data_IF_144332652369
#
_entry.id   IF_144332652369
#
_cell.length_a   1.000
_cell.length_b   1.000
_cell.length_c   1.000
_cell.angle_alpha   90.00
_cell.angle_beta   90.00
_cell.angle_gamma   90.00
#
_symmetry.space_group_name_H-M   'P 1'
#
loop_
_entity.id
_entity.type
_entity.pdbx_description
1 polymer ?
#
# COMPACT_ATOMS: atom_id res chain seq x y z
N UNK A 1 -9.53 -2.04 -19.08
CA UNK A 1 -8.79 -3.67 -19.41
C UNK A 1 -9.60 -4.28 -18.12
N UNK A 2 -10.55 -5.15 -19.01
CA UNK A 2 -11.22 -6.47 -17.83
C UNK A 2 -10.00 -7.62 -17.70
N UNK A 3 -10.10 -8.00 -16.20
CA UNK A 3 -9.34 -9.03 -16.06
C UNK A 3 -10.22 -10.20 -15.69
N UNK A 4 -9.70 -11.13 -16.22
CA UNK A 4 -10.44 -12.67 -16.27
C UNK A 4 -9.93 -13.63 -14.78
N UNK A 5 -9.82 -13.08 -13.67
CA UNK A 5 -9.07 -13.81 -12.75
C UNK A 5 -10.13 -14.73 -11.82
N UNK A 6 -9.72 -15.32 -11.67
CA UNK A 6 -10.84 -16.91 -10.94
C UNK A 6 -9.37 -17.39 -9.81
N UNK A 7 -10.53 -17.59 -8.75
CA UNK A 7 -9.61 -18.03 -7.45
C UNK A 7 -9.54 -19.74 -7.56
N UNK A 8 -8.32 -20.18 -7.15
CA UNK A 8 -8.39 -21.71 -7.60
C UNK A 8 -9.37 -22.20 -6.45
N UNK A 9 -10.32 -23.45 -6.79
CA UNK A 9 -11.26 -23.68 -6.33
C UNK A 9 -10.87 -24.37 -4.69
N UNK A 10 -9.61 -24.61 -4.32
CA UNK A 10 -9.21 -24.88 -3.37
C UNK A 10 -9.14 -23.76 -2.32
N UNK A 11 -9.23 -22.53 -2.76
CA UNK A 11 -9.16 -20.96 -2.26
C UNK A 11 -10.48 -20.39 -1.78
N UNK A 12 -11.47 -20.98 -0.66
CA UNK A 12 -12.55 -20.65 -1.08
C UNK A 12 -12.50 -19.72 0.15
N UNK A 13 -13.41 -18.75 -0.46
CA UNK A 13 -13.57 -17.00 0.33
C UNK A 13 -12.18 -16.24 0.33
N UNK A 14 -12.96 -14.71 1.12
CA UNK A 14 -11.79 -13.82 0.31
C UNK A 14 -10.38 -14.44 1.79
N UNK A 15 -10.79 -14.35 2.96
CA UNK A 15 -10.33 -14.82 4.35
C UNK A 15 -9.23 -16.23 3.77
N UNK A 16 -9.94 -16.93 3.19
CA UNK A 16 -8.28 -17.73 3.22
C UNK A 16 -7.71 -17.41 1.80
N UNK A 17 -8.34 -16.67 0.84
CA UNK A 17 -7.43 -16.47 0.05
C UNK A 17 -6.47 -15.16 0.23
N UNK A 18 -6.71 -14.40 1.76
CA UNK A 18 -5.86 -13.37 2.16
C UNK A 18 -4.84 -14.62 2.76
N UNK A 19 -5.23 -14.81 3.80
CA UNK A 19 -4.52 -15.88 4.69
C UNK A 19 -3.48 -16.70 4.18
N UNK A 20 -3.92 -17.48 2.91
CA UNK A 20 -2.87 -18.54 2.32
C UNK A 20 -1.97 -17.55 1.36
N UNK A 21 -2.05 -16.49 0.92
CA UNK A 21 -1.48 -15.89 -0.08
C UNK A 21 -0.47 -14.94 1.06
N UNK A 22 -0.95 -14.62 2.58
CA UNK A 22 0.61 -14.27 3.30
C UNK A 22 1.27 -15.35 3.80
N UNK A 23 0.91 -16.55 4.26
CA UNK A 23 1.51 -17.57 4.94
C UNK A 23 1.70 -18.39 4.29
N UNK A 24 1.38 -19.37 3.07
CA UNK A 24 1.34 -20.46 2.65
C UNK A 24 1.94 -19.94 0.91
N UNK A 25 1.90 -19.02 0.58
CA UNK A 25 1.97 -19.15 -1.05
C UNK A 25 3.82 -19.12 -1.14
N UNK A 26 4.25 -19.39 -2.33
CA UNK A 26 5.31 -19.45 -2.80
C UNK A 26 5.60 -18.02 -3.43
N UNK A 27 6.09 -16.72 -2.87
CA UNK A 27 6.66 -15.39 -2.81
C UNK A 27 7.95 -15.48 -3.60
N UNK A 28 8.43 -17.11 -4.42
CA UNK A 28 9.84 -16.31 -5.05
C UNK A 28 11.12 -16.80 -4.16
N UNK A 29 12.42 -17.39 -4.65
CA UNK A 29 13.65 -16.97 -3.64
C UNK A 29 13.68 -15.57 -2.71
N UNK A 30 14.83 -15.57 -1.92
CA UNK A 30 15.26 -14.76 -1.01
C UNK A 30 15.80 -13.71 -2.53
N UNK A 31 15.21 -12.01 -1.77
CA UNK A 31 15.62 -11.17 -2.86
C UNK A 31 17.03 -10.72 -2.67
N UNK A 32 18.31 -10.26 -3.52
CA UNK A 32 19.19 -9.77 -2.86
C UNK A 32 19.09 -8.29 -2.62
N UNK A 33 18.45 -7.99 -1.81
CA UNK A 33 18.01 -6.59 -1.82
C UNK A 33 19.36 -5.63 -1.23
N UNK A 34 19.67 -4.26 -2.18
CA UNK A 34 19.96 -3.57 -2.01
C UNK A 34 19.86 -2.23 -1.49
N UNK A 35 20.14 -2.19 -0.13
CA UNK A 35 19.24 -0.65 0.97
C UNK A 35 19.80 0.25 0.75
N UNK A 36 19.90 1.56 0.15
CA UNK A 36 20.28 2.87 0.92
C UNK A 36 19.07 3.57 1.62
N UNK A 37 20.30 4.51 2.74
CA UNK A 37 18.88 5.50 3.10
C UNK A 37 19.30 6.87 2.70
N UNK A 38 18.30 7.22 3.02
CA UNK A 38 18.20 8.70 2.27
C UNK A 38 17.49 9.81 3.45
N UNK A 39 18.65 10.56 3.14
CA UNK A 39 17.93 11.47 4.28
C UNK A 39 16.87 12.59 3.64
N UNK A 40 15.77 12.47 4.71
CA UNK A 40 14.87 13.34 4.13
C UNK A 40 14.29 14.49 4.34
N UNK A 41 13.97 15.64 3.44
CA UNK A 41 13.88 17.43 3.92
C UNK A 41 13.61 17.63 5.78
N UNK A 42 13.26 16.81 6.15
CA UNK A 42 12.79 17.21 7.44
C UNK A 42 13.86 17.05 8.17
N UNK A 43 14.71 16.25 8.27
CA UNK A 43 15.78 15.39 8.82
C UNK A 43 15.68 14.36 8.99
N UNK A 44 14.74 13.50 8.99
CA UNK A 44 14.69 12.24 9.20
C UNK A 44 15.26 11.59 7.66
N UNK A 45 14.85 10.01 8.09
CA UNK A 45 15.28 9.27 6.87
C UNK A 45 14.01 8.44 6.41
N UNK A 46 14.23 8.22 5.05
CA UNK A 46 13.55 7.01 4.51
C UNK A 46 14.43 6.30 3.66
N UNK A 47 14.38 4.48 4.07
CA UNK A 47 15.19 3.15 3.93
C UNK A 47 14.35 2.81 2.33
N UNK A 48 15.18 2.76 1.19
CA UNK A 48 14.84 2.19 0.10
C UNK A 48 15.78 1.06 0.00
N UNK A 49 14.86 -0.21 -0.36
CA UNK A 49 15.37 -1.42 -0.80
C UNK A 49 14.99 -1.83 -2.44
N UNK A 50 16.18 -1.75 -3.08
CA UNK A 50 16.61 -1.84 -5.05
C UNK A 50 17.12 -3.56 -5.39
N UNK A 51 16.34 -3.63 -5.93
CA UNK A 51 16.74 -5.03 -6.98
C UNK A 51 16.93 -4.05 -8.13
N UNK A 52 18.34 -4.04 -8.71
CA UNK A 52 19.16 -3.04 -10.00
C UNK A 52 18.15 -4.35 -10.58
N UNK A 53 17.88 -3.70 -12.17
CA UNK A 53 17.58 -4.71 -13.45
C UNK A 53 19.11 -4.29 -14.86
N UNK A 54 18.07 -4.34 -15.67
CA UNK A 54 19.24 -3.81 -17.26
C UNK A 54 19.24 -2.33 -17.15
N UNK A 55 19.87 -1.93 -17.60
CA UNK A 55 20.38 -0.68 -17.84
C UNK A 55 19.19 0.19 -18.80
N UNK A 56 19.01 1.37 -18.67
CA UNK A 56 17.65 1.94 -19.32
C UNK A 56 16.50 1.37 -19.50
N UNK A 57 16.16 0.51 -18.61
CA UNK A 57 14.91 -0.39 -18.50
C UNK A 57 14.16 0.81 -17.20
N UNK A 58 12.71 0.53 -17.67
CA UNK A 58 11.82 1.08 -16.45
C UNK A 58 12.02 0.88 -15.02
N UNK A 59 11.60 1.62 -14.35
CA UNK A 59 11.54 1.06 -12.60
C UNK A 59 10.65 1.18 -11.94
N UNK A 60 10.02 -0.04 -11.91
CA UNK A 60 8.32 -0.60 -10.83
C UNK A 60 8.95 0.01 -9.18
N UNK A 61 8.21 1.64 -9.08
CA UNK A 61 8.51 1.54 -7.54
C UNK A 61 7.31 0.98 -6.66
N UNK A 62 7.56 0.40 -5.65
CA UNK A 62 6.13 -0.06 -5.12
C UNK A 62 5.99 0.20 -3.37
N UNK A 63 5.08 0.82 -3.45
CA UNK A 63 4.51 1.34 -1.68
C UNK A 63 4.00 0.13 -1.02
N UNK A 64 4.15 -0.53 0.06
CA UNK A 64 3.48 -1.85 1.21
C UNK A 64 2.37 -0.77 1.92
N UNK A 65 1.51 -2.34 1.99
CA UNK A 65 0.34 -1.64 3.01
C UNK A 65 0.94 -1.77 4.14
N UNK A 66 0.09 -1.84 5.13
CA UNK A 66 0.09 -1.04 6.75
C UNK A 66 1.45 -2.41 7.38
N UNK A 67 1.57 -1.83 7.72
CA UNK A 67 3.43 -2.92 8.49
C UNK A 67 4.04 -3.41 7.43
N UNK A 68 3.73 -3.04 6.34
CA UNK A 68 4.52 -3.96 5.25
C UNK A 68 6.02 -3.60 5.49
N UNK A 69 7.02 -4.21 4.22
CA UNK A 69 8.11 -4.11 3.66
C UNK A 69 8.71 -4.76 2.63
N UNK A 70 9.41 -4.23 1.88
CA UNK A 70 10.17 -4.86 1.15
C UNK A 70 10.13 -6.80 1.35
N UNK A 71 10.18 -7.31 2.08
CA UNK A 71 9.57 -8.61 2.99
C UNK A 71 8.31 -9.45 2.25
N UNK A 72 7.18 -8.32 1.82
CA UNK A 72 5.69 -8.71 1.96
C UNK A 72 5.60 -9.60 0.68
N UNK A 73 4.65 -10.78 1.16
CA UNK A 73 4.67 -11.66 -0.01
C UNK A 73 4.39 -11.30 -1.80
N UNK A 74 3.42 -9.95 -1.58
CA UNK A 74 3.05 -9.80 -3.09
C UNK A 74 4.21 -8.42 -3.39
N UNK A 75 4.87 -7.93 -2.47
CA UNK A 75 6.19 -6.85 -2.83
C UNK A 75 7.38 -8.07 -3.83
N UNK A 76 7.74 -9.39 -2.96
CA UNK A 76 8.72 -10.22 -3.31
C UNK A 76 8.21 -10.85 -4.77
N UNK A 77 6.93 -10.90 -4.83
CA UNK A 77 6.53 -11.48 -5.74
C UNK A 77 6.16 -10.55 -7.31
N UNK A 78 5.77 -9.62 -6.95
CA UNK A 78 5.62 -8.19 -8.23
C UNK A 78 7.62 -8.38 -8.75
N UNK A 79 8.25 -8.05 -7.63
CA UNK A 79 9.67 -7.43 -7.83
C UNK A 79 10.56 -9.13 -8.82
N UNK A 80 10.11 -9.84 -8.36
CA UNK A 80 10.28 -10.89 -9.34
C UNK A 80 9.85 -10.90 -11.00
N UNK A 81 8.78 -10.53 -10.41
CA UNK A 81 7.99 -10.22 -12.48
C UNK A 81 9.19 -9.32 -12.68
N UNK A 82 9.34 -8.29 -12.06
CA UNK A 82 9.58 -6.92 -12.85
C UNK A 82 11.50 -7.57 -13.36
N UNK A 83 12.12 -7.51 -12.17
CA UNK A 83 13.69 -8.21 -12.24
C UNK A 83 13.51 -9.59 -13.54
N UNK A 84 12.59 -10.05 -13.81
CA UNK A 84 12.83 -11.24 -14.94
C UNK A 84 12.19 -10.47 -16.03
N UNK A 85 11.57 -9.17 -16.32
CA UNK A 85 11.42 -8.72 -17.56
C UNK A 85 12.53 -7.49 -17.42
N UNK A 86 14.39 -7.99 -16.82
CA UNK A 86 14.94 -6.82 -16.97
C UNK A 86 14.47 -5.63 -16.29
N UNK A 87 13.42 -5.19 -15.37
CA UNK A 87 13.20 -3.84 -14.81
C UNK A 87 13.73 -3.65 -13.54
N UNK A 88 13.89 -2.30 -13.72
CA UNK A 88 14.51 -1.67 -11.61
C UNK A 88 13.45 -2.23 -10.73
N UNK A 89 13.80 -2.38 -9.73
CA UNK A 89 13.11 -2.18 -8.39
C UNK A 89 13.35 -1.50 -7.64
N UNK A 90 12.83 -0.56 -6.88
CA UNK A 90 12.82 0.03 -5.91
C UNK A 90 11.14 0.04 -4.72
N UNK A 91 11.59 -0.75 -3.80
CA UNK A 91 10.87 -0.13 -2.52
C UNK A 91 11.14 0.56 -1.56
N UNK A 92 10.44 1.99 -1.19
CA UNK A 92 10.59 2.64 -0.41
C UNK A 92 10.00 1.82 0.91
N UNK A 93 10.30 1.90 2.23
CA UNK A 93 9.62 1.76 3.57
C UNK A 93 9.15 2.89 3.82
N UNK A 94 7.69 2.73 4.18
CA UNK A 94 7.17 3.77 5.27
C UNK A 94 8.20 4.12 6.66
N UNK A 95 7.94 4.99 7.19
CA UNK A 95 8.66 5.78 8.61
C UNK A 95 8.62 4.47 9.56
N UNK A 96 9.85 4.10 10.07
CA UNK A 96 9.53 2.88 10.79
C UNK A 96 9.49 1.56 10.60
N UNK A 97 9.55 1.02 8.99
CA UNK A 97 8.92 0.00 8.34
C UNK A 97 10.12 -1.01 7.75
N UNK A 98 11.61 0.13 7.67
CA UNK A 98 12.75 -0.69 7.73
C UNK A 98 13.15 -1.89 8.39
N UNK A 99 12.64 -2.19 9.93
CA UNK A 99 13.56 -2.32 10.72
C UNK A 99 13.87 -1.74 12.17
N UNK A 100 14.44 -0.11 11.63
CA UNK A 100 14.43 0.83 12.28
C UNK A 100 13.91 1.79 12.64
N UNK A 101 13.49 2.36 13.80
CA UNK A 101 12.60 3.62 13.87
C UNK A 101 13.27 4.80 13.51
N UNK A 102 12.81 5.66 12.96
CA UNK A 102 13.08 6.88 12.24
C UNK A 102 13.54 8.21 14.21
N UNK A 103 13.99 9.00 13.20
CA UNK A 103 14.55 10.28 14.44
C UNK A 103 13.38 11.12 14.71
N UNK A 104 12.46 11.32 13.55
CA UNK A 104 11.67 12.53 14.24
C UNK A 104 10.57 11.83 14.95
N UNK A 105 9.49 12.43 15.77
CA UNK A 105 8.01 12.04 16.49
C UNK A 105 7.37 11.81 14.87
N UNK A 106 7.69 11.33 13.97
CA UNK A 106 6.26 11.64 13.24
C UNK A 106 6.12 9.89 12.62
N UNK A 107 5.68 9.21 12.50
CA UNK A 107 5.29 8.26 11.44
C UNK A 107 4.23 8.05 10.13
N UNK A 108 4.14 7.54 9.41
CA UNK A 108 3.19 7.43 8.00
C UNK A 108 1.93 7.34 8.60
N UNK A 109 1.18 7.27 7.50
CA UNK A 109 -0.18 7.53 7.49
C UNK A 109 -0.97 7.07 5.88
N UNK A 110 -2.13 6.82 6.02
CA UNK A 110 -2.47 6.43 4.86
C UNK A 110 -2.93 7.86 3.50
N UNK A 111 -2.71 9.04 4.05
CA UNK A 111 -2.97 10.31 3.50
C UNK A 111 -1.44 10.88 3.01
N UNK A 112 -0.17 10.31 3.43
CA UNK A 112 1.11 10.74 3.21
C UNK A 112 1.44 11.02 2.08
N UNK A 113 0.62 11.91 0.77
CA UNK A 113 1.17 12.14 -0.22
C UNK A 113 2.35 12.98 -0.35
N UNK A 114 2.88 13.70 0.60
CA UNK A 114 4.10 14.55 0.51
C UNK A 114 5.49 13.82 0.57
N UNK A 115 5.71 13.10 1.55
CA UNK A 115 6.40 12.19 1.13
C UNK A 115 6.79 10.68 0.23
N UNK A 116 5.45 10.82 -0.63
CA UNK A 116 5.33 9.90 -1.40
C UNK A 116 5.75 10.76 -3.12
N UNK A 117 5.52 12.09 -3.05
CA UNK A 117 5.97 13.22 -4.15
C UNK A 117 7.79 13.20 -3.64
N UNK A 118 8.17 13.40 -2.55
CA UNK A 118 9.48 13.50 -2.36
C UNK A 118 10.37 12.21 -3.07
N UNK A 119 9.72 11.28 -2.59
CA UNK A 119 10.34 9.71 -3.46
C UNK A 119 10.22 9.47 -4.22
N UNK A 120 9.02 9.92 -5.50
CA UNK A 120 8.87 9.41 -6.74
C UNK A 120 9.97 10.50 -7.37
N UNK A 121 9.73 12.02 -6.99
CA UNK A 121 10.67 12.56 -7.57
C UNK A 121 12.11 12.50 -7.72
N UNK A 122 12.41 12.10 -6.53
CA UNK A 122 14.15 11.68 -6.39
C UNK A 122 14.35 10.41 -7.49
N UNK A 123 13.68 9.62 -7.29
CA UNK A 123 13.56 8.35 -7.87
C UNK A 123 13.83 8.97 -9.88
N UNK A 124 12.88 9.62 -9.93
CA UNK A 124 12.97 10.48 -11.23
C UNK A 124 13.67 10.91 -11.85
N UNK A 125 15.01 11.50 -11.02
CA UNK A 125 16.28 11.85 -11.12
C UNK A 125 17.54 10.57 -12.16
N UNK A 126 16.95 9.54 -11.62
CA UNK A 126 17.95 8.73 -11.84
C UNK A 126 16.93 7.89 -12.69
N UNK A 127 15.71 7.62 -12.77
CA UNK A 127 15.05 6.84 -13.95
C UNK A 127 14.12 7.68 -14.77
N UNK A 128 14.43 7.34 -16.12
CA UNK A 128 13.54 8.14 -17.04
C UNK A 128 12.24 7.51 -16.57
N UNK A 129 11.87 6.10 -16.78
CA UNK A 129 10.70 5.68 -16.80
C UNK A 129 10.20 5.01 -15.22
N UNK A 130 9.32 5.79 -14.97
CA UNK A 130 9.12 5.40 -13.65
C UNK A 130 7.42 4.73 -13.86
N UNK A 131 6.98 3.88 -12.97
CA UNK A 131 5.62 3.05 -12.84
C UNK A 131 5.57 2.87 -11.31
N UNK A 132 4.46 3.35 -10.51
CA UNK A 132 4.09 3.01 -9.16
C UNK A 132 3.06 2.20 -9.09
N UNK A 133 3.52 1.20 -8.42
CA UNK A 133 2.20 0.66 -7.54
C UNK A 133 2.28 0.92 -5.70
N UNK A 134 0.66 0.74 -5.00
CA UNK A 134 0.77 0.78 -3.94
C UNK A 134 -0.24 -0.02 -3.20
N UNK A 135 0.26 -0.92 -2.47
CA UNK A 135 -1.04 -1.95 -1.60
C UNK A 135 -1.42 -1.71 -0.66
N UNK A 136 -3.08 -1.78 -0.58
CA UNK A 136 -3.66 -1.70 0.47
C UNK A 136 -3.67 0.10 1.05
N UNK A 137 -2.62 0.41 2.06
CA UNK A 137 -2.57 1.88 2.66
C UNK A 137 -1.50 2.65 1.52
N UNK A 138 -0.66 1.83 0.97
CA UNK A 138 0.20 2.24 0.17
C UNK A 138 -0.19 2.79 -0.95
N UNK A 139 -1.32 1.94 -1.51
CA UNK A 139 -2.16 2.30 -2.75
C UNK A 139 -3.19 3.61 -2.25
N UNK A 140 -3.71 3.66 -1.26
CA UNK A 140 -4.44 4.95 -0.95
C UNK A 140 -3.73 6.02 -1.05
N UNK A 141 -2.56 6.26 -0.23
CA UNK A 141 -1.30 7.18 -0.26
C UNK A 141 -0.94 7.30 -1.76
N UNK A 142 -0.64 6.37 -3.00
CA UNK A 142 -0.53 7.01 -3.90
C UNK A 142 -1.49 7.27 -4.58
N UNK A 143 -2.71 7.13 -4.39
CA UNK A 143 -3.45 7.89 -4.98
C UNK A 143 -4.19 9.39 -4.83
N UNK A 144 -3.62 9.27 -3.47
CA UNK A 144 -3.53 10.54 -2.80
C UNK A 144 -2.83 11.57 -3.45
N UNK A 145 -1.42 11.31 -3.21
CA UNK A 145 -0.56 12.13 -4.54
C UNK A 145 -0.64 12.15 -5.43
N UNK A 146 -1.50 11.48 -6.53
CA UNK A 146 -1.83 11.60 -8.00
C UNK A 146 -3.20 12.58 -7.54
N UNK A 147 -3.92 12.85 -6.96
CA UNK A 147 -5.40 13.76 -6.92
C UNK A 147 -3.92 15.21 -6.51
N UNK A 148 -3.23 15.20 -5.55
CA UNK A 148 -2.40 16.77 -5.06
C UNK A 148 -1.80 16.79 -6.51
N UNK A 149 -0.82 15.76 -6.96
CA UNK A 149 -0.10 16.38 -8.12
C UNK A 149 -0.75 16.88 -9.30
N UNK A 150 -2.10 16.39 -9.51
CA UNK A 150 -2.88 16.68 -10.66
C UNK A 150 -2.10 16.46 -12.03
N UNK A 151 -1.77 17.19 -12.75
CA UNK A 151 -1.33 17.27 -14.12
C UNK A 151 -0.06 17.04 -14.11
N UNK A 152 0.85 17.10 -13.18
CA UNK A 152 2.40 16.98 -12.96
C UNK A 152 2.76 16.20 -12.77
N UNK A 153 1.71 15.02 -11.75
CA UNK A 153 1.70 13.29 -11.74
C UNK A 153 2.62 12.79 -12.92
N UNK A 154 2.17 13.05 -14.50
CA UNK A 154 2.62 12.13 -15.51
C UNK A 154 4.21 12.94 -15.85
N UNK A 155 4.11 13.95 -15.34
CA UNK A 155 6.19 14.31 -15.72
C UNK A 155 6.56 13.47 -14.48
N UNK A 156 6.14 12.80 -13.16
CA UNK A 156 7.19 11.93 -12.47
C UNK A 156 7.08 10.81 -12.82
N UNK A 157 5.88 10.19 -13.02
CA UNK A 157 5.46 8.41 -13.62
C UNK A 157 4.22 8.94 -14.72
N UNK A 158 4.86 7.59 -15.63
CA UNK A 158 3.85 6.99 -16.64
C UNK A 158 2.76 6.41 -16.40
N UNK A 159 2.79 6.04 -15.19
CA UNK A 159 1.45 5.17 -14.84
C UNK A 159 1.60 4.60 -13.11
N UNK A 160 0.27 4.34 -12.74
CA UNK A 160 0.32 3.82 -11.28
C UNK A 160 -0.89 2.58 -11.07
N UNK A 161 -0.79 2.26 -10.01
CA UNK A 161 -1.58 1.10 -9.85
C UNK A 161 -1.91 1.21 -8.16
N UNK A 162 -3.27 1.02 -7.89
CA UNK A 162 -4.06 0.64 -6.11
C UNK A 162 -4.50 -0.72 -6.22
N UNK A 163 -3.86 -1.43 -5.60
CA UNK A 163 -3.87 -2.74 -4.98
C UNK A 163 -4.74 -2.91 -3.79
N UNK A 164 -6.41 -3.29 -3.89
CA UNK A 164 -6.96 -3.58 -2.82
C UNK A 164 -6.92 -2.20 -2.16
N UNK A 165 -7.08 -0.97 -2.32
CA UNK A 165 -6.70 0.36 -1.63
C UNK A 165 -7.95 1.08 -0.61
N UNK A 166 -7.73 1.12 0.56
CA UNK A 166 -8.97 1.70 1.47
C UNK A 166 -9.30 2.90 0.78
N UNK A 167 -10.09 3.36 -0.29
CA UNK A 167 -10.04 4.56 -0.69
C UNK A 167 -11.12 5.36 -0.15
N UNK A 168 -11.76 4.38 0.75
CA UNK A 168 -12.86 4.84 1.78
C UNK A 168 -11.97 4.49 3.02
N UNK A 169 -11.50 5.39 3.86
CA UNK A 169 -10.88 4.73 5.20
C UNK A 169 -11.85 4.56 6.54
N UNK A 170 -12.80 5.33 6.43
CA UNK A 170 -13.84 5.16 7.62
C UNK A 170 -14.80 3.81 7.29
N UNK A 171 -15.17 3.06 6.29
CA UNK A 171 -15.76 2.16 5.60
C UNK A 171 -14.65 0.92 5.81
N UNK A 172 -13.41 0.96 5.36
CA UNK A 172 -12.76 -0.04 6.22
C UNK A 172 -12.19 0.27 7.24
N UNK A 173 -12.05 1.15 8.04
CA UNK A 173 -11.84 1.14 9.36
C UNK A 173 -12.48 0.33 10.70
N UNK A 174 -14.01 0.54 9.89
CA UNK A 174 -15.34 -0.44 10.89
C UNK A 174 -15.13 -1.28 10.12
N UNK A 175 -15.01 -1.80 9.06
CA UNK A 175 -14.72 -2.98 8.54
C UNK A 175 -13.71 -4.18 9.47
N UNK A 176 -12.78 -3.44 9.36
CA UNK A 176 -11.28 -3.55 10.43
C UNK A 176 -12.08 -4.26 11.96
N UNK A 177 -12.81 -3.07 12.38
CA UNK A 177 -13.89 -3.23 13.79
C UNK A 177 -14.51 -4.95 14.25
N UNK A 178 -14.80 -5.14 13.18
CA UNK A 178 -16.24 -5.78 13.37
C UNK A 178 -16.10 -7.29 12.64
N UNK A 179 -16.90 -7.95 12.86
CA UNK A 179 -16.63 -9.65 12.78
C UNK A 179 -15.42 -10.54 12.77
N UNK A 180 -15.03 -11.08 12.29
CA UNK A 180 -13.91 -12.23 11.90
C UNK A 180 -12.91 -11.17 12.03
N UNK A 181 -12.53 -10.10 11.68
CA UNK A 181 -11.53 -9.22 11.24
C UNK A 181 -11.42 -8.41 12.77
N UNK A 182 -12.25 -8.53 13.43
CA UNK A 182 -11.70 -7.81 14.89
C UNK A 182 -10.75 -8.79 15.67
N UNK A 183 -11.04 -10.26 15.47
CA UNK A 183 -10.67 -11.47 15.97
C UNK A 183 -9.51 -11.75 15.52
N UNK A 184 -8.94 -11.75 14.51
CA UNK A 184 -7.71 -12.12 13.60
C UNK A 184 -7.02 -11.31 13.01
N UNK A 185 -7.19 -10.48 12.36
CA UNK A 185 -6.03 -9.23 11.65
C UNK A 185 -5.73 -8.10 12.64
N UNK A 186 -7.16 -7.46 13.11
CA UNK A 186 -6.96 -6.26 13.78
C UNK A 186 -5.58 -6.37 14.96
N UNK A 187 -5.92 -7.21 15.58
CA UNK A 187 -4.62 -7.89 16.97
C UNK A 187 -3.43 -7.79 16.66
N UNK A 188 -3.63 -8.72 15.26
CA UNK A 188 -2.26 -8.62 14.43
C UNK A 188 -1.26 -7.73 14.22
N UNK A 189 -2.07 -6.58 13.38
CA UNK A 189 -1.63 -5.03 13.18
C UNK A 189 -1.44 -4.50 14.20
N UNK A 190 -2.15 -4.50 15.32
CA UNK A 190 -2.09 -3.31 16.59
C UNK A 190 -0.71 -4.09 17.40
N UNK A 191 -0.49 -5.11 17.63
CA UNK A 191 0.84 -5.89 18.05
C UNK A 191 1.79 -4.95 18.06
N UNK A 192 2.45 -5.08 16.47
CA UNK A 192 3.05 -4.37 15.71
C UNK A 192 3.11 -2.42 16.26
N UNK A 193 1.80 -1.88 15.31
CA UNK A 193 1.28 -0.46 15.44
C UNK A 193 1.82 0.36 16.65
N UNK A 194 1.29 -0.74 17.88
CA UNK A 194 1.61 -0.61 19.51
C UNK A 194 3.08 -0.71 19.67
N UNK A 195 3.90 -1.28 19.38
CA UNK A 195 4.77 -1.78 19.94
C UNK A 195 5.85 -0.38 19.37
N UNK A 196 5.37 -0.10 17.82
CA UNK A 196 6.02 1.07 17.53
C UNK A 196 6.25 2.40 18.33
N UNK A 197 4.60 2.62 18.81
CA UNK A 197 4.09 4.16 19.35
C UNK A 197 4.48 4.22 20.34
N UNK A 198 4.79 2.94 21.17
CA UNK A 198 5.64 2.97 22.54
C UNK A 198 7.16 3.16 22.11
N UNK A 199 7.34 2.63 21.30
CA UNK A 199 9.12 3.06 21.09
C UNK A 199 9.63 4.04 21.12
N UNK A 200 8.00 4.87 19.69
CA UNK A 200 8.81 6.26 19.73
C UNK A 200 8.53 7.21 20.68
N UNK A 201 7.13 7.01 21.37
CA UNK A 201 6.93 7.31 23.10
C UNK A 201 8.39 7.19 24.33
N UNK A 202 8.49 6.32 24.17
CA UNK A 202 10.40 6.35 24.74
C UNK A 202 11.32 7.21 24.87
N UNK A 203 11.44 7.49 23.16
CA UNK A 203 12.33 8.46 22.98
C UNK A 203 11.75 9.98 22.43
N UNK A 204 10.60 10.26 22.30
CA UNK A 204 9.54 11.61 22.79
C UNK A 204 8.71 11.42 23.31
N UNK A 205 9.11 11.67 24.71
CA UNK A 205 7.98 10.75 25.92
C UNK A 205 6.62 12.63 25.68
N UNK A 206 5.37 12.04 25.91
CA UNK A 206 4.81 13.18 26.19
C UNK A 206 4.12 13.43 25.09
N UNK A 207 4.21 12.11 23.75
CA UNK A 207 2.95 12.61 22.64
C UNK A 207 2.00 12.45 21.99
N UNK A 208 1.75 11.30 23.43
CA UNK A 208 0.42 10.83 23.17
C UNK A 208 0.31 10.27 24.16
N UNK A 209 -1.31 10.29 24.83
CA UNK A 209 -1.42 9.05 26.28
C UNK A 209 -1.22 7.79 25.82
N UNK A 210 0.24 7.21 26.71
CA UNK A 210 0.73 6.18 26.45
C UNK A 210 -0.49 5.27 26.95
N UNK A 211 -1.04 5.46 28.11
CA UNK A 211 -2.29 4.49 28.30
C UNK A 211 -3.26 4.10 27.74
N UNK A 212 -3.82 5.27 26.96
CA UNK A 212 -4.80 5.03 25.67
C UNK A 212 -4.41 4.14 24.86
N UNK A 213 -2.84 4.21 24.52
CA UNK A 213 -2.45 3.54 23.42
C UNK A 213 -2.65 2.04 23.90
N UNK A 214 -2.43 1.75 25.33
CA UNK A 214 -2.23 0.15 25.51
C UNK A 214 -3.82 -0.18 25.48
N UNK A 215 -4.99 0.49 25.95
CA UNK A 215 -6.29 0.13 26.03
C UNK A 215 -7.24 -0.36 24.73
N UNK A 216 -6.17 0.62 23.10
CA UNK A 216 -6.73 0.40 22.05
C UNK A 216 -7.02 -0.96 21.80
N UNK A 217 -8.05 -1.41 20.90
CA UNK A 217 -8.60 -2.39 20.56
C UNK A 217 -8.99 -2.44 19.19
N UNK A 218 -9.32 -1.34 18.49
CA UNK A 218 -9.68 -1.42 17.28
C UNK A 218 -8.47 -0.60 16.69
N UNK A 219 -8.09 -0.04 15.39
CA UNK A 219 -7.94 1.09 14.19
C UNK A 219 -8.51 1.94 14.65
N UNK A 220 -9.69 2.00 14.62
CA UNK A 220 -10.36 3.68 15.05
C UNK A 220 -9.44 4.07 16.60
N UNK A 221 -9.73 3.05 17.52
CA UNK A 221 -9.04 3.55 18.91
C UNK A 221 -7.33 3.88 18.47
N UNK A 222 -6.77 3.45 18.03
CA UNK A 222 -5.01 3.77 17.88
C UNK A 222 -5.01 4.63 17.08
N UNK A 223 -6.07 5.17 15.87
CA UNK A 223 -5.97 6.62 15.26
C UNK A 223 -6.14 7.59 15.76
N UNK A 224 -7.29 7.20 16.66
CA UNK A 224 -7.67 8.96 17.62
C UNK A 224 -6.73 8.86 18.68
N UNK A 225 -5.95 7.82 19.08
CA UNK A 225 -4.70 7.92 20.34
C UNK A 225 -3.32 8.25 19.70
N UNK A 226 -2.84 7.80 18.39
CA UNK A 226 -1.78 7.78 18.10
C UNK A 226 -1.55 8.56 16.71
N UNK A 227 -2.33 8.35 15.08
CA UNK A 227 -2.18 8.95 14.11
C UNK A 227 -2.77 10.20 13.85
N UNK A 228 -3.76 10.61 14.24
CA UNK A 228 -4.32 12.18 14.61
C UNK A 228 -3.53 12.61 15.55
N UNK A 229 -4.12 13.20 16.47
CA UNK A 229 -2.76 13.82 17.15
C UNK A 229 -1.36 14.35 16.48
N UNK A 230 -0.80 12.92 16.35
CA UNK A 230 0.94 12.99 15.79
C UNK A 230 0.84 13.66 14.38
N UNK A 231 -0.28 13.89 13.55
CA UNK A 231 -0.25 14.81 12.20
C UNK A 231 -1.50 15.56 12.29
N UNK A 232 -1.76 15.93 13.35
CA UNK A 232 -1.88 17.39 13.27
C UNK A 232 -3.92 17.54 12.95
N UNK A 233 -4.45 15.92 13.16
CA UNK A 233 -5.99 15.70 12.49
C UNK A 233 -6.77 15.99 13.57
N UNK A 234 -7.99 16.36 13.89
CA UNK A 234 -8.46 16.72 14.92
C UNK A 234 -8.95 15.12 16.18
N UNK A 235 -9.12 14.37 15.31
CA UNK A 235 -9.54 12.90 15.60
C UNK A 235 -9.42 11.48 14.66
N UNK A 236 -10.10 10.62 14.77
CA UNK A 236 -10.15 9.62 13.80
C UNK A 236 -11.05 9.82 12.63
N UNK A 237 -11.98 10.67 12.82
CA UNK A 237 -12.45 10.57 11.61
C UNK A 237 -12.34 11.75 10.78
N UNK A 238 -11.77 12.69 11.32
CA UNK A 238 -11.01 13.84 10.80
C UNK A 238 -10.01 13.14 9.85
N UNK A 239 -9.09 12.53 10.73
CA UNK A 239 -8.12 11.62 9.52
C UNK A 239 -9.02 10.79 8.42
N UNK A 240 -9.57 10.00 8.99
CA UNK A 240 -10.30 9.15 7.97
C UNK A 240 -10.71 10.21 6.67
N UNK A 241 -11.45 10.85 6.89
CA UNK A 241 -12.20 12.06 6.02
C UNK A 241 -11.20 12.41 5.48
N UNK A 242 -9.91 12.53 5.84
CA UNK A 242 -9.09 14.17 4.75
C UNK A 242 -7.86 12.89 4.22
N UNK A 243 -7.72 11.72 4.52
CA UNK A 243 -6.66 10.94 4.33
C UNK A 243 -7.27 9.87 3.24
N UNK A 244 -8.65 9.76 3.27
CA UNK A 244 -9.60 8.65 2.01
C UNK A 244 -9.34 9.39 0.51
N UNK A 245 -8.47 8.73 -0.64
CA UNK A 245 -8.87 8.63 -1.72
C UNK A 245 -9.96 9.24 -2.76
N UNK A 246 -11.02 8.21 -2.38
CA UNK A 246 -12.14 8.42 -2.68
C UNK A 246 -12.57 9.76 -3.64
N UNK A 247 -13.10 10.86 -2.36
CA UNK A 247 -13.75 11.65 -3.12
C UNK A 247 -13.03 13.10 -4.20
N UNK A 248 -11.41 12.31 -4.01
CA UNK A 248 -10.71 13.00 -5.45
C UNK A 248 -9.96 12.24 -6.58
N UNK A 249 -10.91 11.06 -6.90
CA UNK A 249 -10.27 9.81 -8.13
C UNK A 249 -11.14 11.29 -9.14
N UNK A 250 -11.51 11.87 -9.42
CA UNK A 250 -11.71 12.48 -10.15
C UNK A 250 -10.14 13.28 -10.83
N UNK A 251 -9.66 13.90 -10.57
CA UNK A 251 -8.87 14.56 -10.21
C UNK A 251 -7.74 14.56 -11.04
N UNK A 252 -7.43 13.02 -10.32
CA UNK A 252 -6.75 12.05 -11.34
C UNK A 252 -6.20 12.04 -13.00
N UNK A 253 -4.88 12.89 -13.08
CA UNK A 253 -4.67 12.71 -13.97
C UNK A 253 -3.73 12.04 -15.11
N UNK A 254 -3.14 11.38 -14.10
CA UNK A 254 -2.42 10.01 -14.61
C UNK A 254 -2.91 8.77 -15.10
N UNK A 255 -2.64 8.10 -15.88
CA UNK A 255 -3.00 6.95 -16.44
C UNK A 255 -3.13 5.89 -15.09
N UNK A 256 -3.86 5.50 -14.25
CA UNK A 256 -4.62 5.28 -13.05
C UNK A 256 -5.26 3.56 -12.95
N UNK A 257 -4.67 2.79 -12.40
CA UNK A 257 -5.10 1.31 -12.25
C UNK A 257 -5.79 0.85 -11.13
N UNK A 258 -7.08 1.11 -10.63
CA UNK A 258 -7.55 0.60 -9.47
C UNK A 258 -7.91 -1.19 -9.60
N UNK A 259 -7.15 -1.81 -8.59
CA UNK A 259 -8.07 -3.26 -8.45
C UNK A 259 -8.14 -3.55 -7.46
N UNK A 260 -9.81 -3.97 -7.26
CA UNK A 260 -10.24 -4.77 -6.04
C UNK A 260 -10.89 -6.31 -6.44
N UNK A 261 -10.91 -6.98 -5.74
CA UNK A 261 -11.67 -8.22 -4.96
C UNK A 261 -12.81 -7.62 -4.20
N UNK A 262 -14.30 -7.83 -4.92
CA UNK A 262 -15.42 -8.21 -4.50
C UNK A 262 -15.50 -8.10 -2.99
N UNK A 263 -14.73 -9.88 -2.70
CA UNK A 263 -14.56 -10.78 -1.65
C UNK A 263 -13.73 -9.98 -0.40
N UNK A 264 -13.06 -9.33 -0.78
CA UNK A 264 -11.43 -8.38 0.07
C UNK A 264 -12.58 -8.44 1.97
N UNK A 265 -11.46 -9.32 2.68
CA UNK A 265 -12.44 -8.97 3.75
C UNK A 265 -11.91 -7.38 4.58
N UNK A 266 -11.12 -6.67 4.02
CA UNK A 266 -10.83 -5.35 4.73
C UNK A 266 -11.63 -4.09 3.99
N UNK A 267 -11.79 -4.62 2.43
CA UNK A 267 -12.51 -2.81 1.87
C UNK A 267 -13.63 -3.86 1.42
N UNK A 268 -14.89 -3.02 2.04
CA UNK A 268 -16.25 -3.81 1.68
C UNK A 268 -16.49 -3.37 0.43
N UNK A 269 -17.45 -3.69 -0.62
CA UNK A 269 -17.41 -3.59 -1.92
C UNK A 269 -18.29 -2.66 -1.67
N UNK A 270 -18.99 -2.23 -0.88
CA UNK A 270 -20.19 -0.46 -1.14
C UNK A 270 -19.09 0.09 -1.11
N UNK A 271 -18.19 0.20 -0.57
CA UNK A 271 -16.95 1.31 -0.27
C UNK A 271 -16.03 1.53 -1.55
N UNK A 272 -16.70 0.46 -2.34
CA UNK A 272 -15.76 0.63 -3.91
C UNK A 272 -15.98 1.65 -4.72
N UNK A 273 -15.11 2.53 -5.29
CA UNK A 273 -15.78 3.49 -6.37
C UNK A 273 -16.32 3.41 -7.57
N UNK A 274 -17.47 4.04 -7.98
CA UNK A 274 -18.22 3.74 -9.29
C UNK A 274 -17.30 4.68 -10.38
N UNK A 275 -17.96 4.14 -11.27
CA UNK A 275 -16.83 4.55 -12.82
C UNK A 275 -17.82 6.00 -12.62
N UNK A 276 -18.73 6.45 -12.10
CA UNK A 276 -19.26 7.61 -12.07
C UNK A 276 -18.62 8.69 -10.83
N UNK A 277 -17.65 8.02 -9.57
CA UNK A 277 -17.03 8.39 -9.22
C UNK A 277 -15.27 9.01 -9.72
N UNK A 278 -14.69 8.37 -10.68
CA UNK A 278 -13.65 7.94 -11.51
C UNK A 278 -13.34 9.26 -12.56
N UNK A 279 -12.00 10.02 -12.54
CA UNK A 279 -12.18 10.77 -14.14
C UNK A 279 -11.79 9.85 -15.36
N UNK A 280 -11.54 10.14 -16.18
CA UNK A 280 -11.00 9.89 -17.57
C UNK A 280 -9.84 8.84 -17.51
N UNK A 281 -8.93 9.13 -16.19
CA UNK A 281 -7.62 8.29 -16.45
C UNK A 281 -7.77 7.62 -15.36
N UNK A 282 -8.62 7.08 -14.81
CA UNK A 282 -8.85 6.00 -13.87
C UNK A 282 -9.44 4.62 -14.32
N UNK A 283 -8.88 3.63 -14.48
CA UNK A 283 -9.31 2.22 -14.99
C UNK A 283 -9.65 1.73 -13.79
N UNK A 284 -11.27 1.38 -13.21
CA UNK A 284 -11.18 0.21 -12.16
C UNK A 284 -11.59 -0.88 -12.67
N UNK A 285 -10.78 -2.04 -12.12
CA UNK A 285 -11.52 -3.28 -12.38
C UNK A 285 -11.03 -4.20 -11.10
N UNK A 286 -12.38 -4.58 -11.20
CA UNK A 286 -12.95 -5.28 -10.55
C UNK A 286 -13.13 -6.70 -9.87
N UNK A 287 -12.37 -8.02 -9.77
CA UNK A 287 -12.94 -8.84 -9.38
C UNK A 287 -13.66 -9.67 -8.46
N UNK A 288 -14.51 -10.90 -9.21
CA UNK A 288 -15.27 -11.32 -8.23
C UNK A 288 -14.31 -11.61 -6.82
N UNK A 289 -13.28 -12.38 -7.19
CA UNK A 289 -12.61 -13.03 -6.36
C UNK A 289 -11.08 -12.48 -6.00
N UNK A 290 -10.13 -12.93 -5.05
CA UNK A 290 -9.12 -12.41 -4.75
C UNK A 290 -8.22 -12.40 -3.37
N UNK A 291 -9.47 -11.81 -2.12
CA UNK A 291 -9.57 -11.60 -1.08
C UNK A 291 -8.25 -10.19 -1.10
N UNK A 292 -8.09 -10.07 -0.07
CA UNK A 292 -7.22 -8.70 0.21
C UNK A 292 -5.67 -9.42 -0.21
N UNK A 293 -5.11 -8.57 -1.55
CA UNK A 293 -4.00 -8.97 -1.93
C UNK A 293 -3.63 -10.50 -2.37
N UNK A 294 -4.88 -11.29 -2.52
CA UNK A 294 -4.56 -12.81 -2.52
C UNK A 294 -3.91 -12.91 -3.93
N UNK A 295 -5.09 -12.73 -4.87
CA UNK A 295 -4.87 -13.33 -6.41
C UNK A 295 -4.02 -14.45 -6.41
N UNK A 296 -4.93 -15.42 -5.54
CA UNK A 296 -4.02 -17.48 -6.11
C UNK A 296 -4.16 -17.68 -6.98
N UNK A 297 -3.41 -18.35 -7.56
CA UNK A 297 -3.29 -19.34 -8.75
C UNK A 297 -2.68 -20.80 -8.76
N UNK A 298 -2.82 -21.56 -9.36
CA UNK A 298 -2.50 -23.05 -9.38
C UNK A 298 -2.95 -23.59 -8.11
N UNK A 299 -2.37 -24.92 -7.78
CA UNK A 299 -2.78 -25.86 -6.81
C UNK A 299 -2.37 -25.19 -5.59
N UNK A 300 -2.65 -26.20 -4.20
CA UNK A 300 -1.74 -25.46 -3.08
C UNK A 300 -0.22 -25.95 -3.27
N UNK A 301 0.22 -24.77 -2.42
CA UNK A 301 -0.34 -23.90 -1.65
C UNK A 301 -0.23 -22.57 -2.36
N UNK A 302 -0.43 -22.74 -3.35
CA UNK A 302 -0.72 -21.28 -4.76
C UNK A 302 0.56 -20.78 -4.97
N UNK A 303 0.56 -20.08 -5.92
CA UNK A 303 1.48 -18.91 -6.39
C UNK A 303 0.99 -17.44 -6.75
N UNK A 304 1.74 -16.73 -7.05
CA UNK A 304 1.30 -14.93 -6.88
C UNK A 304 1.52 -14.72 -8.03
N UNK A 305 1.66 -14.82 -9.42
CA UNK A 305 2.39 -14.28 -10.20
C UNK A 305 0.56 -13.75 -11.01
N UNK A 306 -0.35 -14.33 -10.80
CA UNK A 306 -2.05 -13.56 -11.37
C UNK A 306 -1.64 -11.95 -11.36
N UNK A 307 -1.50 -11.19 -10.57
CA UNK A 307 -1.08 -9.71 -10.08
C UNK A 307 0.04 -8.93 -10.50
N UNK A 308 0.80 -9.67 -10.51
CA UNK A 308 2.12 -8.73 -10.91
C UNK A 308 2.25 -8.81 -12.38
N UNK A 309 1.78 -10.08 -13.08
CA UNK A 309 2.01 -10.19 -14.58
C UNK A 309 0.48 -9.28 -15.29
N UNK A 310 -0.58 -9.28 -14.23
CA UNK A 310 -1.52 -7.94 -15.13
C UNK A 310 -1.23 -7.08 -14.91
N UNK A 311 -0.38 -6.34 -13.76
CA UNK A 311 0.15 -4.95 -13.45
C UNK A 311 1.27 -5.19 -14.79
N UNK A 312 1.95 -5.42 -14.95
CA UNK A 312 3.07 -5.45 -16.37
C UNK A 312 2.47 -5.45 -17.34
N UNK A 313 1.41 -6.20 -17.64
CA UNK A 313 0.65 -5.53 -18.84
C UNK A 313 -0.08 -4.41 -18.85
N UNK A 314 -0.17 -3.87 -17.64
CA UNK A 314 -1.13 -2.25 -17.52
C UNK A 314 0.36 -1.10 -18.20
N UNK A 315 1.34 -1.81 -17.06
CA UNK A 315 2.62 -1.26 -17.43
C UNK A 315 2.75 -0.61 -19.22
N UNK A 316 2.68 -1.99 -19.81
CA UNK A 316 2.97 -2.08 -21.33
C UNK A 316 2.01 -1.15 -22.32
N UNK A 317 1.25 -1.03 -21.89
CA UNK A 317 0.21 -0.18 -22.34
C UNK A 317 0.31 1.33 -22.08
N UNK A 318 1.46 1.84 -20.94
CA UNK A 318 1.53 2.77 -20.83
C UNK A 318 3.23 3.40 -20.61
N UNK A 319 3.70 2.89 -21.66
CA UNK A 319 5.39 3.38 -21.97
C UNK A 319 6.00 4.30 -21.35
#
# INVERSE_FOLDING_TARGET
MKWAYRAPLWAVGGHVQTIASALWSAAGPTIPWQRERWDSPDGDFIDVDFWPGLAGQPCWVMFHGLEGSSQSHYIRSCAHVAHAAGWQVAVPHFRGCSGELNRLPRAYHSGDHEEIDWILRRLRLTYDHLHASGVSLGGNALLRWAQESGRQAGQVVQSIAAVCAPTDLAASGHAMGRGLNRWTYTPMFLRTMKRRAAQLWQRHPGLFDLAALHRANTLYDFDNVFTAPLHGFANTEDYWRRASAQPGLRDIACPSLLIHAKNDPFVPVHSWPQANQVGPAVVLCQTETGGHVGFLQGPPPGGLLALPEYLMQWWRLHP
#
